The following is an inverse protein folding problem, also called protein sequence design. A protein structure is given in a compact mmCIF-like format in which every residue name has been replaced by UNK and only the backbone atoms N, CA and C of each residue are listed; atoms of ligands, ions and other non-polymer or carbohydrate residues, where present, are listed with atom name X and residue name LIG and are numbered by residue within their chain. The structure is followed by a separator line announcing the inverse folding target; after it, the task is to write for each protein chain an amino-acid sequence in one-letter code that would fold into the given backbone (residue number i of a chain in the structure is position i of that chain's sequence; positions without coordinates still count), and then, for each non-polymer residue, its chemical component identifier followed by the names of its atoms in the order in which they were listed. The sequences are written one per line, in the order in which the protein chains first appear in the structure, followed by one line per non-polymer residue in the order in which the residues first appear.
data_IF_335766428965
#
_entry.id   IF_335766428965
#
_cell.length_a   1.000
_cell.length_b   1.000
_cell.length_c   1.000
_cell.angle_alpha   90.00
_cell.angle_beta   90.00
_cell.angle_gamma   90.00
#
_symmetry.space_group_name_H-M   'P 1'
#
loop_
_entity.id
_entity.type
_entity.pdbx_description
1 polymer ?
#
# COMPACT_ATOMS: atom_id res chain seq x y z
N UNK A 1 -2.07 -10.38 12.91
CA UNK A 1 -0.92 -8.71 13.48
C UNK A 1 -1.33 -8.06 12.47
N UNK A 2 -2.08 -8.01 11.11
CA UNK A 2 -2.69 -6.94 10.62
C UNK A 2 -3.50 -5.97 11.20
N UNK A 3 -4.06 -6.79 12.58
CA UNK A 3 -4.60 -6.43 13.61
C UNK A 3 -4.60 -5.73 14.83
N UNK A 4 -3.56 -4.68 14.19
CA UNK A 4 -2.88 -3.79 14.85
C UNK A 4 -2.90 -2.15 14.00
N UNK A 5 -2.93 -3.09 12.37
CA UNK A 5 -1.80 -2.14 11.74
C UNK A 5 -3.58 -0.72 11.50
N UNK A 6 -3.58 0.87 11.23
CA UNK A 6 -4.38 1.77 11.07
C UNK A 6 -3.48 2.57 10.15
N UNK A 7 -4.31 3.31 9.69
CA UNK A 7 -3.72 4.63 8.84
C UNK A 7 -2.86 5.52 9.52
N UNK A 8 -2.88 5.75 10.82
CA UNK A 8 -2.03 6.63 11.21
C UNK A 8 -0.49 6.30 11.53
N UNK A 9 -0.39 4.96 11.26
CA UNK A 9 0.86 4.53 11.07
C UNK A 9 1.66 4.64 9.86
N UNK A 10 0.93 5.15 8.59
CA UNK A 10 1.51 5.20 7.22
C UNK A 10 1.15 6.44 7.17
N UNK A 11 -0.01 7.20 7.75
CA UNK A 11 0.30 9.15 7.34
C UNK A 11 1.23 9.45 7.30
N UNK A 12 2.22 9.30 8.33
CA UNK A 12 3.18 10.22 9.30
C UNK A 12 4.18 9.92 7.60
N UNK A 13 4.14 9.11 6.96
CA UNK A 13 5.07 8.52 5.93
C UNK A 13 4.81 8.46 4.49
N UNK A 14 3.63 9.60 4.27
CA UNK A 14 3.73 10.26 2.46
C UNK A 14 4.43 10.36 2.27
N UNK A 15 5.05 10.31 0.98
CA UNK A 15 5.95 10.63 -0.13
C UNK A 15 7.84 10.16 0.28
N UNK A 16 7.42 9.04 1.43
CA UNK A 16 8.36 8.31 2.05
C UNK A 16 8.60 6.56 1.01
N UNK A 17 9.91 6.23 1.67
CA UNK A 17 10.27 4.88 0.29
C UNK A 17 9.58 3.44 0.94
N UNK A 18 8.89 2.66 0.75
CA UNK A 18 8.84 1.07 1.15
C UNK A 18 9.01 0.16 0.40
N UNK A 19 9.58 -1.01 1.10
CA UNK A 19 10.10 -2.32 0.40
C UNK A 19 8.86 -3.40 0.41
N UNK A 20 8.24 -3.55 -0.77
CA UNK A 20 7.68 -4.94 -1.28
C UNK A 20 8.26 -6.49 -1.27
N UNK A 21 8.39 -6.99 -0.95
CA UNK A 21 9.28 -8.30 -0.92
C UNK A 21 7.89 -9.07 -1.16
N UNK A 22 8.65 -9.88 -1.98
CA UNK A 22 7.71 -11.42 -2.46
C UNK A 22 8.68 -12.35 -1.93
N UNK A 23 8.00 -13.20 -1.26
CA UNK A 23 8.86 -14.23 -0.20
C UNK A 23 9.89 -15.24 -1.01
N UNK A 24 10.01 -15.65 -2.52
CA UNK A 24 10.97 -15.92 -2.97
C UNK A 24 11.91 -15.06 -2.99
N UNK A 25 12.10 -13.59 -2.39
CA UNK A 25 13.39 -13.08 -2.42
C UNK A 25 13.33 -11.63 -3.58
N UNK A 26 12.21 -11.78 -4.07
CA UNK A 26 12.03 -10.44 -5.25
C UNK A 26 11.85 -9.36 -3.68
N UNK A 27 12.22 -7.80 -4.58
CA UNK A 27 11.54 -6.82 -4.07
C UNK A 27 11.62 -5.91 -4.73
N UNK A 28 10.57 -4.57 -4.63
CA UNK A 28 10.37 -3.52 -5.31
C UNK A 28 10.31 -2.55 -4.24
N UNK A 29 10.92 -1.43 -4.76
CA UNK A 29 10.61 -0.27 -4.18
C UNK A 29 9.35 0.60 -4.46
N UNK A 30 8.89 1.21 -3.42
CA UNK A 30 7.58 1.67 -3.47
C UNK A 30 7.74 2.97 -2.95
N UNK A 31 6.85 4.01 -3.28
CA UNK A 31 6.67 5.42 -2.56
C UNK A 31 5.09 5.56 -2.32
N UNK A 32 4.82 5.65 -0.81
CA UNK A 32 3.75 5.82 -0.37
C UNK A 32 3.15 7.16 -0.55
N UNK A 33 2.00 7.55 -1.73
CA UNK A 33 1.53 8.22 -2.35
C UNK A 33 0.14 9.22 -1.21
N UNK A 34 -0.63 8.02 -0.92
CA UNK A 34 -1.84 8.05 -0.34
C UNK A 34 -2.16 7.64 0.77
N UNK A 35 -3.61 7.94 1.79
CA UNK A 35 -3.06 6.82 3.13
C UNK A 35 -4.90 7.79 3.40
N UNK A 36 -5.75 7.24 2.59
CA UNK A 36 -7.27 7.68 2.93
C UNK A 36 -8.14 6.33 3.83
N UNK A 37 -8.73 7.01 4.67
CA UNK A 37 -10.08 6.12 5.32
C UNK A 37 -10.44 5.80 4.35
N UNK A 38 -11.55 4.97 3.89
CA UNK A 38 -12.74 4.12 3.10
C UNK A 38 -13.53 4.68 4.18
N UNK A 39 -14.59 5.98 3.47
CA UNK A 39 -15.51 6.29 4.16
C UNK A 39 -16.55 4.95 3.83
N UNK A 40 -17.28 4.71 5.06
CA UNK A 40 -18.37 3.23 4.69
C UNK A 40 -19.34 4.28 4.39
N UNK A 41 -20.38 3.97 3.91
CA UNK A 41 -22.02 3.59 3.58
C UNK A 41 -22.09 2.36 4.93
N UNK A 42 -22.98 3.52 5.93
CA UNK A 42 -22.93 2.74 7.08
C UNK A 42 -23.57 1.13 7.44
N UNK A 43 -21.88 0.40 7.33
CA UNK A 43 -21.95 -1.07 7.75
C UNK A 43 -21.64 -1.12 9.57
N UNK A 44 -22.93 -0.83 10.11
CA UNK A 44 -22.57 -1.33 11.42
C UNK A 44 -21.93 -2.11 12.05
N UNK A 45 -21.01 -3.03 11.45
CA UNK A 45 -20.46 -4.55 11.89
C UNK A 45 -18.63 -4.74 11.54
N UNK A 46 -18.31 -3.94 11.40
CA UNK A 46 -16.60 -3.53 11.53
C UNK A 46 -16.16 -2.62 12.83
N UNK A 47 -15.24 -3.61 13.43
CA UNK A 47 -14.75 -2.70 14.65
C UNK A 47 -13.44 -1.98 14.26
N UNK A 48 -12.93 -2.30 13.08
CA UNK A 48 -11.58 -1.14 12.27
C UNK A 48 -12.73 -0.13 11.70
N UNK A 49 -11.55 0.78 11.60
CA UNK A 49 -12.34 1.88 9.92
C UNK A 49 -11.30 1.44 9.15
N UNK A 50 -11.87 1.03 7.93
CA UNK A 50 -10.89 0.22 6.94
C UNK A 50 -10.28 1.69 6.74
N UNK A 51 -8.89 1.38 5.50
CA UNK A 51 -8.12 2.56 5.25
C UNK A 51 -7.53 1.84 4.03
N UNK A 52 -7.46 2.94 2.96
CA UNK A 52 -6.79 2.70 1.57
C UNK A 52 -4.82 3.16 1.45
N UNK A 53 -4.20 2.33 0.91
CA UNK A 53 -2.78 3.01 1.21
C UNK A 53 -2.82 2.97 -0.72
N UNK A 54 -2.15 3.86 -1.49
CA UNK A 54 -1.82 4.24 -2.82
C UNK A 54 -0.52 4.07 -2.56
N UNK A 55 0.34 3.18 -3.42
CA UNK A 55 2.00 3.47 -3.30
C UNK A 55 2.22 3.67 -5.15
N UNK A 56 3.07 4.48 -5.45
CA UNK A 56 3.76 4.81 -7.05
C UNK A 56 4.69 3.60 -6.81
N UNK A 57 4.93 2.69 -7.77
CA UNK A 57 6.50 1.83 -7.98
C UNK A 57 7.10 2.30 -9.45
N UNK A 58 8.01 1.93 -9.81
CA UNK A 58 8.76 2.55 -10.71
C UNK A 58 8.48 1.74 -11.78
N UNK A 59 8.80 2.41 -13.25
CA UNK A 59 8.42 2.54 -14.48
C UNK A 59 8.61 0.73 -15.32
N UNK A 60 9.65 0.51 -14.84
CA UNK A 60 10.07 -0.68 -15.32
C UNK A 60 9.90 -2.32 -14.29
N UNK A 61 9.46 -2.12 -13.61
CA UNK A 61 9.24 -3.20 -12.81
C UNK A 61 7.58 -3.00 -12.41
N UNK A 62 6.97 -4.45 -12.75
CA UNK A 62 5.72 -4.51 -12.70
C UNK A 62 5.49 -5.82 -11.08
N UNK A 63 5.19 -5.27 -9.86
CA UNK A 63 4.23 -6.46 -9.11
C UNK A 63 3.08 -6.88 -9.95
N UNK A 64 2.83 -8.25 -9.62
CA UNK A 64 1.45 -8.70 -9.93
C UNK A 64 0.56 -8.78 -9.05
N UNK A 65 -1.02 -8.96 -8.63
CA UNK A 65 -1.48 -8.90 -8.09
C UNK A 65 -0.95 -9.63 -6.85
N UNK A 66 -1.52 -9.44 -5.84
CA UNK A 66 -0.96 -10.82 -4.64
C UNK A 66 -0.52 -10.59 -3.35
N UNK A 67 -0.09 -11.49 -2.32
CA UNK A 67 -0.07 -11.43 -0.67
C UNK A 67 1.72 -10.99 -1.07
N UNK A 68 1.96 -10.13 -0.15
CA UNK A 68 3.34 -9.74 0.18
C UNK A 68 3.88 -9.37 1.55
N UNK A 69 4.80 -9.12 1.91
CA UNK A 69 5.61 -8.25 3.06
C UNK A 69 5.97 -6.86 2.12
N UNK A 70 5.55 -5.93 3.62
CA UNK A 70 5.87 -4.27 3.38
C UNK A 70 6.70 -3.66 4.32
N UNK A 71 7.54 -3.43 4.12
CA UNK A 71 8.83 -3.03 4.95
C UNK A 71 8.88 -1.19 4.57
N UNK A 72 9.03 -0.73 6.47
CA UNK A 72 8.98 0.28 6.31
C UNK A 72 10.18 0.56 7.80
N UNK A 73 11.39 1.44 7.56
CA UNK A 73 12.53 1.27 8.12
C UNK A 73 12.06 1.58 9.67
N UNK A 74 10.77 3.02 9.76
CA UNK A 74 10.24 3.07 11.01
C UNK A 74 9.40 1.93 11.41
N UNK A 75 8.65 1.92 10.91
CA UNK A 75 7.22 1.36 11.04
C UNK A 75 7.48 -0.53 11.21
N UNK A 76 8.17 -0.96 10.91
CA UNK A 76 8.64 -2.66 10.66
C UNK A 76 8.51 -3.16 9.50
N UNK A 77 8.14 -4.31 9.30
CA UNK A 77 7.60 -5.16 8.21
C UNK A 77 6.34 -5.53 8.60
N UNK A 78 5.26 -5.68 7.69
CA UNK A 78 3.69 -5.97 7.54
C UNK A 78 3.53 -7.02 6.98
N UNK A 79 3.96 -8.22 7.46
CA UNK A 79 3.04 -9.02 6.44
C UNK A 79 2.26 -9.85 5.94
N UNK A 80 2.07 -10.02 4.89
CA UNK A 80 0.89 -10.38 3.67
C UNK A 80 -0.27 -9.43 3.91
N UNK A 81 0.11 -8.23 3.64
CA UNK A 81 -0.41 -7.47 2.60
C UNK A 81 -1.27 -7.46 1.10
N UNK A 82 -2.02 -7.39 0.87
CA UNK A 82 -2.86 -8.12 -0.20
C UNK A 82 -2.22 -6.61 -1.20
N UNK A 83 -1.39 -6.63 -2.24
CA UNK A 83 -1.27 -5.77 -3.17
C UNK A 83 -1.50 -5.92 -4.81
N UNK A 84 -2.74 -5.05 -5.20
CA UNK A 84 -3.67 -5.01 -6.41
C UNK A 84 -3.13 -3.87 -7.52
N UNK A 85 -2.39 -3.93 -8.25
CA UNK A 85 -1.90 -2.86 -9.65
C UNK A 85 -3.33 -1.85 -10.03
N UNK A 86 -3.12 -0.82 -9.88
CA UNK A 86 -4.01 0.06 -10.15
C UNK A 86 -3.61 1.29 -11.87
N UNK A 87 -3.97 0.86 -12.72
CA UNK A 87 -4.03 1.38 -13.91
C UNK A 87 -4.66 2.76 -14.39
N UNK A 88 -5.30 3.32 -13.46
CA UNK A 88 -5.99 4.36 -13.35
C UNK A 88 -5.85 5.64 -12.80
N UNK A 89 -4.38 5.85 -12.14
CA UNK A 89 -3.85 6.48 -11.74
C UNK A 89 -2.83 6.86 -12.32
N UNK A 90 -3.51 7.91 -13.56
CA UNK A 90 -1.92 8.82 -14.41
C UNK A 90 -2.05 10.21 -13.14
N UNK A 91 -0.70 10.01 -12.89
CA UNK A 91 -0.60 11.18 -12.73
C UNK A 91 0.52 11.99 -13.60
N UNK A 92 0.57 13.33 -13.92
CA UNK A 92 1.14 13.70 -15.14
C UNK A 92 2.52 13.76 -14.71
N UNK A 93 2.88 14.18 -13.04
CA UNK A 93 4.50 14.36 -12.71
C UNK A 93 5.05 13.09 -12.76
N UNK A 94 4.56 11.91 -12.90
CA UNK A 94 5.01 10.64 -13.05
C UNK A 94 4.64 9.74 -14.31
N UNK A 95 5.07 10.17 -15.35
CA UNK A 95 4.19 9.43 -16.84
C UNK A 95 5.06 8.28 -16.72
N UNK A 96 4.00 7.33 -16.52
CA UNK A 96 4.61 5.86 -17.37
C UNK A 96 4.78 4.98 -15.81
N UNK A 97 4.74 5.47 -14.33
CA UNK A 97 4.39 5.18 -13.48
C UNK A 97 3.46 4.01 -12.93
N UNK A 98 3.50 3.08 -12.18
CA UNK A 98 2.60 1.86 -12.26
C UNK A 98 2.20 2.38 -10.40
N UNK A 99 1.03 2.28 -9.95
CA UNK A 99 0.47 2.50 -9.16
C UNK A 99 -0.06 1.18 -8.67
N UNK A 100 -0.47 1.11 -6.96
CA UNK A 100 -0.38 -0.17 -6.32
C UNK A 100 -1.52 0.04 -5.12
N UNK A 101 -2.62 -0.65 -5.11
CA UNK A 101 -3.54 0.01 -4.27
C UNK A 101 -3.53 -1.44 -2.66
N UNK A 102 -3.46 -0.96 -1.52
CA UNK A 102 -3.40 -2.02 -0.82
C UNK A 102 -4.48 -1.31 0.45
N UNK A 103 -5.17 -2.61 0.72
CA UNK A 103 -6.42 -2.11 1.64
C UNK A 103 -6.81 -3.07 2.83
N UNK A 104 -6.69 -2.66 3.75
CA UNK A 104 -6.56 -2.40 5.24
C UNK A 104 -8.53 -2.98 5.57
N UNK A 105 -8.67 -3.75 6.12
CA UNK A 105 -10.51 -4.14 6.41
C UNK A 105 -10.22 -3.92 7.72
#
# INVERSE_FOLDING_TARGET
MLDIVTRDMFFPHLDKKWVLEDGGGGYLELTLVKADPMHRTKIALVQRMPFLLIFRGPSDKIANEGTYNLSHPIVGTIEGVNVVPTMDLMDPDYPGARYYQVIFC
#
